data_IF_232966287591
#
_entry.id   IF_232966287591
#
_cell.length_a   1.000
_cell.length_b   1.000
_cell.length_c   1.000
_cell.angle_alpha   90.00
_cell.angle_beta   90.00
_cell.angle_gamma   90.00
#
_symmetry.space_group_name_H-M   'P 1'
#
loop_
_entity.id
_entity.type
_entity.pdbx_description
1 polymer ?
#
# COMPACT_ATOMS: atom_id res chain seq x y z
N UNK A 1 35.82 23.17 -1.80
CA UNK A 1 34.52 23.70 -2.71
C UNK A 1 34.99 22.33 -3.59
N UNK A 2 33.84 21.43 -3.09
CA UNK A 2 33.67 20.25 -4.47
C UNK A 2 33.14 21.00 -5.81
N UNK A 3 33.70 21.24 -6.71
CA UNK A 3 32.93 21.90 -8.31
C UNK A 3 32.22 20.85 -8.97
N UNK A 4 31.28 20.97 -8.82
CA UNK A 4 30.52 20.15 -9.34
C UNK A 4 29.98 20.26 -11.02
N UNK A 5 30.45 21.48 -11.41
CA UNK A 5 30.22 21.76 -13.16
C UNK A 5 31.47 21.13 -13.54
N UNK A 6 31.24 19.64 -13.54
CA UNK A 6 32.02 19.18 -15.64
C UNK A 6 30.65 19.28 -16.75
N UNK A 7 30.83 20.20 -17.15
CA UNK A 7 30.42 20.77 -18.51
C UNK A 7 30.71 19.58 -19.21
N UNK A 8 29.62 19.15 -19.52
CA UNK A 8 29.30 17.78 -20.87
C UNK A 8 29.54 16.70 -21.23
N UNK A 9 28.48 15.87 -20.62
CA UNK A 9 28.31 14.85 -21.68
C UNK A 9 27.16 14.52 -20.50
N UNK A 10 26.44 14.43 -21.53
CA UNK A 10 24.70 14.51 -20.40
C UNK A 10 24.20 13.64 -19.83
N UNK A 11 24.80 12.61 -19.60
CA UNK A 11 24.20 11.33 -18.79
C UNK A 11 24.92 11.36 -17.25
N UNK A 12 24.64 11.50 -16.43
CA UNK A 12 25.05 10.97 -14.84
C UNK A 12 24.35 10.09 -14.27
N UNK A 13 25.51 9.06 -14.04
CA UNK A 13 25.01 7.38 -13.53
C UNK A 13 25.34 7.19 -11.48
N UNK A 14 23.94 7.17 -11.29
CA UNK A 14 24.34 6.86 -9.76
C UNK A 14 25.47 6.36 -9.07
N UNK A 15 26.05 5.76 -9.69
CA UNK A 15 27.81 5.54 -9.35
C UNK A 15 28.47 6.40 -9.52
N UNK A 16 28.31 7.50 -9.93
CA UNK A 16 29.46 8.60 -9.88
C UNK A 16 29.14 9.91 -8.77
N UNK A 17 28.11 9.20 -7.88
CA UNK A 17 27.52 10.15 -6.20
C UNK A 17 28.64 9.19 -5.76
N UNK A 18 28.25 9.99 -4.36
CA UNK A 18 28.83 10.20 -3.02
C UNK A 18 28.04 8.31 -2.52
N UNK A 19 28.41 7.78 -1.73
CA UNK A 19 28.26 6.29 -1.21
C UNK A 19 26.52 6.71 -0.45
N UNK A 20 26.51 7.38 0.21
CA UNK A 20 24.88 7.70 0.60
C UNK A 20 24.07 8.27 -0.54
N UNK A 21 24.01 8.84 -1.44
CA UNK A 21 23.34 9.37 -2.39
C UNK A 21 23.26 8.42 -3.64
N UNK A 22 24.43 7.49 -3.76
CA UNK A 22 24.34 6.27 -5.06
C UNK A 22 23.43 5.24 -4.55
N UNK A 23 23.71 4.81 -3.29
CA UNK A 23 22.41 3.77 -2.73
C UNK A 23 21.17 4.44 -2.63
N UNK A 24 21.00 5.49 -2.37
CA UNK A 24 19.40 6.28 -2.62
C UNK A 24 18.75 5.78 -3.71
N UNK A 25 19.46 6.65 -5.23
CA UNK A 25 19.38 6.18 -6.65
C UNK A 25 19.33 4.94 -6.96
N UNK A 26 20.06 4.04 -6.06
CA UNK A 26 20.03 2.89 -6.75
C UNK A 26 18.70 1.70 -5.72
N UNK A 27 18.64 2.07 -4.80
CA UNK A 27 17.41 1.77 -4.79
C UNK A 27 16.51 2.23 -5.49
N UNK A 28 16.57 3.37 -5.86
CA UNK A 28 15.17 4.07 -6.72
C UNK A 28 15.51 3.47 -8.12
N UNK A 29 16.63 2.77 -8.54
CA UNK A 29 16.62 2.04 -10.12
C UNK A 29 15.90 0.90 -10.15
N UNK A 30 16.11 0.15 -8.84
CA UNK A 30 15.46 -1.17 -8.40
C UNK A 30 13.77 -1.52 -8.84
N UNK A 31 13.42 -0.44 -7.69
CA UNK A 31 11.84 -0.53 -7.74
C UNK A 31 11.53 0.84 -8.86
N UNK A 32 11.88 1.20 -9.39
CA UNK A 32 11.70 2.43 -10.52
C UNK A 32 12.07 2.65 -11.61
N UNK A 33 12.24 2.63 -12.72
CA UNK A 33 12.79 3.07 -14.02
C UNK A 33 13.38 4.33 -13.51
N UNK A 34 13.40 5.15 -12.82
CA UNK A 34 14.12 6.31 -12.42
C UNK A 34 14.25 7.43 -13.57
N UNK A 35 12.89 7.06 -13.93
CA UNK A 35 12.91 8.32 -15.37
C UNK A 35 12.33 9.46 -14.70
N UNK A 36 13.24 10.89 -15.75
CA UNK A 36 13.31 12.29 -15.10
C UNK A 36 12.29 12.52 -15.36
N UNK A 37 11.39 12.66 -16.47
CA UNK A 37 9.94 13.07 -17.19
C UNK A 37 8.60 12.83 -15.73
N UNK A 38 8.89 11.27 -15.41
CA UNK A 38 8.04 11.30 -14.40
C UNK A 38 8.45 11.40 -12.89
N UNK A 39 9.58 12.15 -12.70
CA UNK A 39 10.39 12.53 -11.50
C UNK A 39 9.84 14.09 -11.01
N UNK A 40 9.75 14.05 -9.85
CA UNK A 40 10.07 15.95 -9.51
C UNK A 40 11.15 15.87 -9.27
N UNK A 41 11.54 17.55 -9.41
CA UNK A 41 13.10 17.92 -9.44
C UNK A 41 12.77 18.85 -8.18
N UNK A 42 13.92 18.79 -7.24
CA UNK A 42 13.87 19.45 -5.87
C UNK A 42 15.24 19.80 -5.77
N UNK A 43 15.35 21.20 -5.96
CA UNK A 43 16.40 22.01 -5.69
C UNK A 43 17.50 21.96 -6.60
N UNK A 44 16.86 21.78 -7.87
CA UNK A 44 17.64 21.15 -8.92
C UNK A 44 18.18 19.71 -9.02
N UNK A 45 17.70 18.95 -8.15
CA UNK A 45 18.21 17.33 -8.18
C UNK A 45 16.53 16.42 -8.68
N UNK A 46 17.07 15.68 -9.51
CA UNK A 46 15.99 14.94 -9.73
C UNK A 46 15.44 13.95 -8.33
N UNK A 47 14.41 13.57 -8.41
CA UNK A 47 13.95 12.51 -6.81
C UNK A 47 14.80 11.56 -7.54
N UNK A 48 15.19 10.32 -6.99
CA UNK A 48 15.35 9.04 -7.23
C UNK A 48 13.90 8.21 -7.24
N UNK A 49 13.38 8.36 -7.21
CA UNK A 49 11.93 7.60 -7.81
C UNK A 49 11.01 8.12 -8.37
N UNK A 50 10.08 8.02 -9.18
CA UNK A 50 9.27 8.34 -9.81
C UNK A 50 7.87 9.39 -9.03
N UNK A 51 7.22 10.07 -9.14
CA UNK A 51 5.93 10.65 -8.09
C UNK A 51 5.36 9.72 -7.95
N UNK A 52 5.03 8.96 -8.96
CA UNK A 52 3.82 7.44 -8.46
C UNK A 52 4.35 7.04 -7.28
N UNK A 53 5.70 6.89 -7.05
CA UNK A 53 5.97 5.75 -5.96
C UNK A 53 6.38 6.40 -4.68
N UNK A 54 6.72 7.92 -4.83
CA UNK A 54 6.09 9.20 -3.80
C UNK A 54 4.96 8.70 -3.38
N UNK A 55 3.49 8.94 -4.09
CA UNK A 55 2.28 8.86 -3.93
C UNK A 55 2.32 7.15 -2.54
N UNK A 56 2.74 6.37 -3.31
CA UNK A 56 2.75 4.93 -2.95
C UNK A 56 3.07 4.44 -1.57
N UNK A 57 4.44 5.09 -1.35
CA UNK A 57 5.39 5.27 -0.10
C UNK A 57 4.42 6.03 0.89
N UNK A 58 3.97 7.46 0.41
CA UNK A 58 3.23 8.05 1.37
C UNK A 58 2.07 7.47 1.80
N UNK A 59 1.64 6.92 0.68
CA UNK A 59 0.34 6.03 1.14
C UNK A 59 0.30 4.65 2.23
N UNK A 60 1.52 3.91 1.88
CA UNK A 60 1.88 3.25 2.87
C UNK A 60 2.52 3.56 4.21
N UNK A 61 3.12 4.33 4.13
CA UNK A 61 3.24 5.02 5.67
C UNK A 61 2.00 5.56 6.36
N UNK A 62 0.96 6.24 5.34
CA UNK A 62 -0.21 6.12 5.91
C UNK A 62 -1.22 5.15 6.73
N UNK A 63 -1.36 4.39 5.77
CA UNK A 63 -2.00 2.93 5.72
C UNK A 63 -0.75 2.50 7.04
N UNK A 64 0.12 2.04 6.86
CA UNK A 64 0.77 1.99 8.52
C UNK A 64 0.15 2.65 9.55
N UNK A 65 0.55 3.74 9.91
CA UNK A 65 -0.18 4.54 10.99
C UNK A 65 -1.23 4.67 10.89
N UNK A 66 -2.35 4.61 10.58
CA UNK A 66 -3.47 4.26 10.94
C UNK A 66 -4.12 2.92 11.21
N UNK A 67 -3.22 1.91 10.64
CA UNK A 67 -2.98 0.57 11.52
C UNK A 67 -2.59 0.70 13.02
N UNK A 68 -1.50 1.40 12.95
CA UNK A 68 -1.07 1.53 13.97
C UNK A 68 -1.95 1.67 15.32
N UNK A 69 -3.14 2.74 15.35
CA UNK A 69 -4.14 3.62 15.87
C UNK A 69 -4.97 2.80 16.10
N UNK A 70 -5.71 1.67 15.27
CA UNK A 70 -6.86 1.59 15.59
C UNK A 70 -6.95 -0.25 15.19
N UNK A 71 -5.78 -0.70 14.24
CA UNK A 71 -5.99 -2.03 13.97
C UNK A 71 -5.73 -2.97 15.05
N UNK A 72 -6.84 -4.10 15.45
CA UNK A 72 -6.46 -5.34 16.24
C UNK A 72 -6.06 -6.63 15.84
N UNK A 73 -5.72 -7.38 16.25
CA UNK A 73 -5.51 -8.60 15.77
C UNK A 73 -7.01 -9.60 15.99
N UNK A 74 -7.24 -10.19 14.89
CA UNK A 74 -8.29 -10.88 14.67
C UNK A 74 -7.67 -12.23 13.95
N UNK A 75 -9.03 -13.69 13.88
CA UNK A 75 -8.11 -14.46 13.73
C UNK A 75 -7.93 -14.57 11.86
N UNK A 76 -8.04 -14.35 11.17
CA UNK A 76 -8.20 -13.73 9.89
C UNK A 76 -7.44 -12.38 9.21
N UNK A 77 -6.58 -12.59 8.32
CA UNK A 77 -6.36 -11.22 7.73
C UNK A 77 -7.33 -10.55 7.53
N UNK A 78 -8.64 -10.73 6.86
CA UNK A 78 -9.46 -10.13 6.27
C UNK A 78 -10.03 -9.17 8.06
N UNK A 79 -10.05 -10.54 8.34
CA UNK A 79 -10.67 -9.49 9.81
C UNK A 79 -10.29 -8.73 10.34
N UNK A 80 -8.61 -9.02 10.81
CA UNK A 80 -7.56 -8.30 11.15
C UNK A 80 -7.53 -6.77 10.58
N UNK A 81 -7.56 -6.68 8.89
CA UNK A 81 -7.54 -5.70 8.10
C UNK A 81 -8.51 -4.96 8.21
N UNK A 82 -9.72 -5.55 8.16
CA UNK A 82 -11.11 -4.24 8.43
C UNK A 82 -11.59 -3.96 10.11
N UNK A 83 -10.71 -4.50 10.98
CA UNK A 83 -10.69 -3.92 12.21
C UNK A 83 -10.37 -2.42 12.47
N UNK A 84 -9.42 -2.09 11.71
CA UNK A 84 -9.61 -0.37 11.21
C UNK A 84 -10.79 0.62 11.29
N UNK A 85 -11.53 -0.52 11.01
CA UNK A 85 -13.33 0.10 11.01
C UNK A 85 -13.71 0.20 12.17
N UNK A 86 -14.55 1.36 12.14
CA UNK A 86 -15.29 1.15 13.89
C UNK A 86 -16.55 -0.15 13.78
N UNK A 87 -16.39 -0.93 14.58
CA UNK A 87 -17.70 -2.35 14.91
C UNK A 87 -18.89 -1.76 14.74
N UNK A 88 -19.47 -0.38 15.16
CA UNK A 88 -20.28 -0.71 14.58
C UNK A 88 -21.16 0.06 13.19
N UNK A 89 -20.30 0.12 12.37
CA UNK A 89 -20.19 0.28 10.79
C UNK A 89 -20.01 -1.22 10.41
N UNK A 90 -19.22 -2.55 11.07
CA UNK A 90 -19.10 -3.50 10.60
C UNK A 90 -20.35 -4.37 11.05
N UNK A 91 -20.89 -3.86 12.09
CA UNK A 91 -22.08 -4.66 12.29
C UNK A 91 -22.91 -5.51 11.12
N UNK A 92 -23.80 -4.57 10.78
CA UNK A 92 -24.65 -4.99 9.73
C UNK A 92 -23.86 -6.01 8.66
N UNK A 93 -22.73 -5.64 7.87
CA UNK A 93 -21.99 -6.43 7.13
C UNK A 93 -21.55 -7.90 7.64
N UNK A 94 -20.90 -7.81 9.11
CA UNK A 94 -20.81 -9.65 9.69
C UNK A 94 -22.39 -9.97 10.04
N UNK A 95 -23.16 -9.44 10.26
CA UNK A 95 -24.24 -10.44 10.35
C UNK A 95 -24.78 -11.15 9.15
N UNK A 96 -24.83 -10.04 8.15
CA UNK A 96 -24.94 -10.55 7.07
C UNK A 96 -23.96 -10.96 5.77
N UNK A 97 -22.61 -11.25 6.63
CA UNK A 97 -21.93 -12.50 5.76
C UNK A 97 -21.27 -11.71 4.92
N UNK A 98 -21.08 -10.12 4.70
CA UNK A 98 -20.75 -9.68 3.70
C UNK A 98 -18.84 -9.01 4.07
N UNK A 99 -18.32 -9.64 4.90
CA UNK A 99 -17.42 -9.29 5.05
C UNK A 99 -16.01 -9.65 4.02
N UNK A 100 -16.15 -10.50 3.09
CA UNK A 100 -15.47 -10.40 1.98
C UNK A 100 -15.34 -9.80 1.12
N UNK A 101 -16.81 -9.25 0.50
CA UNK A 101 -17.42 -8.32 -0.02
C UNK A 101 -16.67 -7.02 0.00
N UNK A 102 -17.03 -6.76 1.13
CA UNK A 102 -16.33 -5.32 1.95
C UNK A 102 -14.77 -5.17 1.34
N UNK A 103 -14.04 -6.59 2.00
CA UNK A 103 -12.78 -6.55 1.66
C UNK A 103 -12.11 -6.20 0.52
N UNK A 104 -12.82 -7.07 -0.58
CA UNK A 104 -12.37 -6.79 -2.27
C UNK A 104 -12.52 -5.75 -2.39
N UNK A 105 -13.73 -4.95 -2.31
CA UNK A 105 -14.48 -3.75 -2.22
C UNK A 105 -13.50 -2.51 -1.81
N UNK A 106 -12.85 -2.59 -0.94
CA UNK A 106 -11.93 -1.46 -0.10
C UNK A 106 -10.58 -2.38 -1.42
N UNK A 107 -10.01 -3.31 -1.27
CA UNK A 107 -9.05 -3.58 -2.14
C UNK A 107 -9.03 -3.17 -3.76
N UNK A 108 -10.21 -3.02 -4.47
CA UNK A 108 -10.39 -2.73 -4.98
C UNK A 108 -10.48 -1.72 -5.50
N UNK A 109 -10.99 -0.23 -4.50
CA UNK A 109 -11.09 0.81 -4.58
C UNK A 109 -9.30 1.78 -4.69
N UNK A 110 -8.53 0.55 -3.88
CA UNK A 110 -7.39 1.37 -3.54
C UNK A 110 -6.39 1.08 -5.07
N UNK A 111 -6.81 -0.31 -5.51
CA UNK A 111 -5.67 -0.81 -6.59
C UNK A 111 -6.33 -0.46 -8.07
N UNK A 112 -7.41 -0.58 -7.95
CA UNK A 112 -8.24 0.05 -9.30
C UNK A 112 -7.99 0.85 -10.19
N UNK A 113 -7.26 2.33 -9.51
CA UNK A 113 -7.24 3.67 -9.79
C UNK A 113 -5.77 4.20 -10.65
N UNK A 114 -5.17 3.24 -10.10
CA UNK A 114 -3.67 3.38 -10.42
C UNK A 114 -3.64 2.27 -11.77
N UNK A 115 -4.02 0.93 -11.45
CA UNK A 115 -4.05 -0.18 -12.97
C UNK A 115 -4.64 0.76 -13.84
N UNK A 116 -5.69 1.40 -13.82
CA UNK A 116 -6.15 1.99 -14.77
C UNK A 116 -5.65 2.87 -15.29
N UNK A 117 -4.57 3.75 -14.53
CA UNK A 117 -4.04 4.37 -15.10
C UNK A 117 -2.93 4.42 -15.62
N UNK A 118 -1.95 3.15 -15.30
CA UNK A 118 -1.07 2.52 -16.07
C UNK A 118 -1.25 1.59 -17.00
N UNK A 119 -2.68 1.04 -17.11
CA UNK A 119 -3.10 0.19 -18.25
C UNK A 119 -3.65 1.10 -19.83
N UNK A 120 -4.00 1.78 -19.65
CA UNK A 120 -4.40 3.45 -20.19
C UNK A 120 -3.01 3.57 -20.99
N UNK A 121 -1.99 4.32 -20.01
CA UNK A 121 -0.80 4.13 -20.69
C UNK A 121 0.03 3.41 -21.27
N UNK A 122 -0.54 2.19 -21.52
CA UNK A 122 0.27 1.09 -21.95
C UNK A 122 -0.77 0.75 -23.37
N UNK A 123 -2.01 1.22 -23.33
CA UNK A 123 -2.79 1.32 -25.16
C UNK A 123 -2.95 2.70 -25.35
N UNK A 124 -2.32 3.64 -25.03
CA UNK A 124 -2.59 4.77 -25.81
C UNK A 124 -1.37 6.09 -25.55
N UNK A 125 -1.08 7.16 -26.51
CA UNK A 125 -0.22 7.85 -26.24
C UNK A 125 -0.38 8.78 -25.14
N UNK A 126 -1.01 8.69 -24.34
CA UNK A 126 -1.30 9.35 -22.86
C UNK A 126 -0.06 9.16 -22.25
N UNK A 127 0.72 10.34 -21.45
CA UNK A 127 1.87 10.04 -20.39
C UNK A 127 0.32 10.51 -19.25
N UNK A 128 0.59 9.88 -17.89
CA UNK A 128 0.11 10.35 -16.28
C UNK A 128 0.80 12.01 -16.27
N UNK A 129 0.00 13.01 -15.80
CA UNK A 129 0.60 13.99 -15.40
C UNK A 129 0.94 13.85 -13.61
N UNK A 130 2.13 14.57 -13.13
CA UNK A 130 2.79 13.96 -11.82
C UNK A 130 1.56 14.51 -10.91
N UNK A 131 0.74 14.76 -10.87
CA UNK A 131 -0.54 14.70 -10.41
C UNK A 131 -1.42 13.13 -10.45
N UNK A 132 -1.77 13.32 -11.07
CA UNK A 132 -2.24 12.36 -11.69
C UNK A 132 -1.87 10.84 -11.07
N UNK A 133 -0.57 10.51 -11.18
CA UNK A 133 0.76 9.36 -10.55
C UNK A 133 0.72 9.53 -8.97
N UNK A 134 0.16 10.59 -8.70
CA UNK A 134 0.47 10.96 -6.87
C UNK A 134 -0.91 10.61 -6.50
N UNK A 135 -2.07 10.86 -6.92
CA UNK A 135 -3.43 10.56 -6.53
C UNK A 135 -4.19 9.08 -6.55
N UNK A 136 -3.17 8.34 -7.84
CA UNK A 136 -3.45 7.07 -8.04
C UNK A 136 -2.07 5.97 -6.86
N UNK A 137 -1.34 6.79 -6.76
CA UNK A 137 -0.15 6.20 -6.16
C UNK A 137 -0.72 5.79 -4.39
N UNK A 138 -1.08 7.09 -4.03
CA UNK A 138 -1.24 7.38 -2.60
C UNK A 138 -2.65 6.12 -2.25
N UNK A 139 -3.71 5.99 -2.43
CA UNK A 139 -4.94 4.83 -2.27
C UNK A 139 -4.10 3.31 -2.67
N UNK A 140 -3.29 3.46 -3.60
CA UNK A 140 -2.33 1.66 -4.33
C UNK A 140 -1.72 1.60 -2.68
N UNK A 141 -1.18 2.76 -2.03
CA UNK A 141 -0.05 2.48 -1.13
C UNK A 141 -0.58 2.39 0.52
N UNK A 142 -1.72 3.10 0.66
CA UNK A 142 -3.06 2.86 1.55
C UNK A 142 -3.49 1.38 1.85
N UNK A 143 -3.82 0.95 0.71
CA UNK A 143 -4.32 -0.45 0.65
C UNK A 143 -3.21 -1.43 0.78
N UNK A 144 -1.70 -1.22 0.71
CA UNK A 144 -0.53 -2.30 0.67
C UNK A 144 -0.35 -2.07 2.58
N UNK A 145 -0.27 -0.87 2.97
CA UNK A 145 0.15 -0.45 4.38
C UNK A 145 -0.89 -1.18 4.92
N UNK A 146 -1.94 -1.34 5.19
CA UNK A 146 -3.31 -1.21 5.71
C UNK A 146 -3.01 -2.92 5.78
N UNK A 147 -2.49 -3.52 4.54
CA UNK A 147 -2.76 -5.13 4.26
C UNK A 147 -1.48 -5.93 5.01
N UNK A 148 -0.06 -5.11 4.58
CA UNK A 148 0.88 -5.84 5.28
C UNK A 148 0.75 -5.91 7.28
N UNK A 149 0.41 -4.22 7.26
CA UNK A 149 0.05 -4.63 9.45
C UNK A 149 -0.63 -5.26 9.46
N UNK A 150 -1.97 -5.64 8.56
CA UNK A 150 -3.05 -6.23 8.95
C UNK A 150 -2.23 -7.91 8.87
N UNK A 151 -1.49 -8.47 7.89
CA UNK A 151 -1.07 -9.89 7.38
C UNK A 151 -0.19 -9.87 8.77
N UNK A 152 0.58 -9.12 9.20
CA UNK A 152 1.87 -9.76 10.20
C UNK A 152 1.10 -9.59 11.71
N UNK A 153 0.17 -8.79 11.96
CA UNK A 153 -0.67 -8.88 12.92
C UNK A 153 -1.88 -9.87 13.57
N UNK A 154 -2.05 -10.52 12.14
CA UNK A 154 -3.07 -11.47 12.18
C UNK A 154 -2.30 -13.03 12.81
N UNK A 155 -2.38 -12.89 13.83
CA UNK A 155 -1.66 -14.11 15.14
C UNK A 155 -2.80 -14.93 15.11
N UNK A 156 -3.45 -16.10 14.46
CA UNK A 156 -4.19 -17.11 14.81
C UNK A 156 -3.92 -18.17 16.45
N UNK A 157 -2.40 -17.94 16.34
CA UNK A 157 -1.59 -18.73 17.59
C UNK A 157 -1.96 -18.00 18.40
N UNK A 158 -2.54 -16.94 18.58
CA UNK A 158 -3.05 -16.18 19.99
C UNK A 158 -4.12 -16.84 20.49
N UNK A 159 -4.88 -17.22 19.93
CA UNK A 159 -6.25 -17.76 20.17
C UNK A 159 -6.84 -19.53 20.74
N UNK A 160 -7.02 -19.95 21.35
CA UNK A 160 -7.27 -21.52 21.15
C UNK A 160 -8.32 -22.14 20.74
N UNK A 161 -8.96 -21.04 20.58
CA UNK A 161 -10.26 -21.59 19.37
C UNK A 161 -10.45 -20.26 18.68
N UNK A 162 -11.64 -20.31 17.34
CA UNK A 162 -11.40 -19.80 16.70
C UNK A 162 -13.00 -18.44 16.96
N UNK A 163 -13.58 -19.15 18.06
CA UNK A 163 -14.94 -18.60 18.73
C UNK A 163 -14.27 -17.79 20.16
N UNK A 164 -13.51 -17.79 20.51
CA UNK A 164 -12.80 -16.79 21.59
C UNK A 164 -12.89 -15.44 20.78
N UNK A 165 -12.55 -14.80 19.20
CA UNK A 165 -12.63 -13.74 18.46
C UNK A 165 -13.45 -13.51 18.70
N UNK A 166 -13.44 -11.95 19.45
CA UNK A 166 -14.79 -11.09 19.29
C UNK A 166 -14.96 -10.17 18.15
N UNK A 167 -16.17 -10.54 17.39
CA UNK A 167 -16.14 -10.08 15.81
C UNK A 167 -17.25 -9.06 16.09
N UNK A 168 -17.38 -7.61 15.10
CA UNK A 168 -18.80 -6.98 15.39
C UNK A 168 -20.24 -7.83 15.21
N UNK A 169 -21.00 -7.05 15.89
CA UNK A 169 -21.85 -7.24 16.28
C UNK A 169 -22.23 -9.32 17.10
N UNK A 170 -21.47 -9.35 17.61
CA UNK A 170 -21.39 -10.59 18.58
C UNK A 170 -21.03 -12.24 17.83
N UNK A 171 -20.68 -11.89 16.26
CA UNK A 171 -20.79 -13.26 15.54
C UNK A 171 -19.49 -13.70 16.13
N UNK A 172 -19.30 -14.82 16.03
CA UNK A 172 -17.79 -15.97 16.44
C UNK A 172 -18.19 -16.97 15.52
N UNK A 173 -17.06 -17.54 14.52
CA UNK A 173 -16.68 -18.31 14.25
C UNK A 173 -16.57 -19.93 14.82
N UNK A 174 -18.02 -20.88 14.36
CA UNK A 174 -18.54 -22.19 15.17
C UNK A 174 -17.97 -23.34 13.49
N UNK A 175 -17.35 -24.15 13.75
CA UNK A 175 -17.63 -25.37 13.18
C UNK A 175 -19.32 -25.63 12.65
N UNK A 176 -18.95 -26.14 11.11
CA UNK A 176 -20.53 -26.72 11.54
C UNK A 176 -20.70 -28.24 12.36
N UNK A 177 -22.05 -28.43 12.83
CA UNK A 177 -22.71 -28.91 14.07
C UNK A 177 -21.93 -30.46 13.31
N UNK A 178 -21.34 -31.24 13.83
CA UNK A 178 -21.00 -32.54 13.55
C UNK A 178 -22.45 -33.20 13.42
N UNK A 179 -23.03 -33.45 11.94
CA UNK A 179 -24.08 -34.62 11.74
C UNK A 179 -23.22 -35.97 12.63
N UNK A 180 -23.90 -36.26 13.74
CA UNK A 180 -23.83 -37.31 14.95
C UNK A 180 -23.85 -38.79 13.60
N UNK A 181 -22.98 -39.36 13.04
CA UNK A 181 -23.18 -40.54 12.41
C UNK A 181 -23.86 -41.96 13.04
#
# INVERSE_FOLDING_TARGET
>A
MLDFHKENDQNFTWTDLNVYSAAIYAFGDLNCHNKHERSWSINGNQMPVCVRDVGIFAGLALGGFVYSRRGVNRWTIRDTFLSVLPDEQLNPIYRKNRRTMLFITIGAICVIPMAVDGFTQLLTDRESTAFLRLVTGIPFGLGLGLFFAAAYSARPNKFDKPSQVLLPGNVRFQRPPQEEE
#
